data_IF_101013467991
#
_entry.id   IF_101013467991
#
_cell.length_a   1.000
_cell.length_b   1.000
_cell.length_c   1.000
_cell.angle_alpha   90.00
_cell.angle_beta   90.00
_cell.angle_gamma   90.00
#
_symmetry.space_group_name_H-M   'P 1'
#
loop_
_entity.id
_entity.type
_entity.pdbx_description
1 polymer ?
#
# COMPACT_ATOMS: atom_id res chain seq x y z
N UNK A 1 -24.45 4.26 26.64
CA UNK A 1 -22.74 3.88 27.00
C UNK A 1 -22.96 3.23 25.47
N UNK A 2 -21.74 3.89 24.90
CA UNK A 2 -21.52 4.14 23.59
C UNK A 2 -20.24 2.79 23.30
N UNK A 3 -20.52 1.69 22.52
CA UNK A 3 -19.61 0.35 22.55
C UNK A 3 -19.22 0.64 21.09
N UNK A 4 -18.09 1.90 20.67
CA UNK A 4 -17.47 1.88 20.30
C UNK A 4 -16.13 1.41 20.10
N UNK A 5 -15.94 0.34 19.99
CA UNK A 5 -14.73 -0.69 20.57
C UNK A 5 -14.00 -1.75 20.18
N UNK A 6 -14.75 -2.52 19.01
CA UNK A 6 -14.47 -3.78 18.74
C UNK A 6 -14.29 -4.08 16.97
N UNK A 7 -13.15 -3.64 16.58
CA UNK A 7 -13.05 -3.98 15.21
C UNK A 7 -11.54 -3.57 14.84
N UNK A 8 -10.67 -2.46 15.27
CA UNK A 8 -9.61 -1.81 15.47
C UNK A 8 -8.77 -2.69 16.03
N UNK A 9 -9.07 -3.91 17.03
CA UNK A 9 -8.38 -4.97 18.12
C UNK A 9 -7.94 -6.20 17.03
N UNK A 10 -8.17 -6.76 16.14
CA UNK A 10 -7.95 -7.67 15.25
C UNK A 10 -6.78 -7.32 14.37
N UNK A 11 -6.04 -6.45 13.82
CA UNK A 11 -4.93 -6.18 13.29
C UNK A 11 -3.43 -5.87 13.63
N UNK A 12 -3.54 -6.74 15.11
CA UNK A 12 -2.57 -6.31 15.96
C UNK A 12 -1.74 -7.57 16.52
N UNK A 13 -2.13 -8.60 15.57
CA UNK A 13 -1.61 -9.91 16.33
C UNK A 13 -1.21 -10.83 15.04
N UNK A 14 -0.26 -10.66 14.30
CA UNK A 14 0.74 -11.19 13.14
C UNK A 14 2.30 -10.88 13.22
N UNK A 15 2.89 -10.03 14.21
CA UNK A 15 4.64 -10.54 14.10
C UNK A 15 4.85 -10.44 15.24
N UNK A 16 4.69 -12.04 15.81
CA UNK A 16 5.48 -12.65 17.14
C UNK A 16 6.53 -13.56 16.37
N UNK A 17 7.13 -12.99 15.59
CA UNK A 17 8.77 -14.10 15.12
C UNK A 17 9.71 -13.16 14.86
N UNK A 18 9.74 -11.74 15.71
CA UNK A 18 11.14 -11.75 15.88
C UNK A 18 11.77 -12.22 17.16
N UNK A 19 12.34 -12.69 17.24
CA UNK A 19 13.12 -13.72 18.20
C UNK A 19 13.84 -12.65 19.11
N UNK A 20 12.97 -13.06 20.12
CA UNK A 20 13.85 -12.15 21.63
C UNK A 20 15.34 -11.92 21.52
N UNK A 21 16.06 -10.83 20.36
CA UNK A 21 17.56 -10.36 21.00
C UNK A 21 17.49 -9.83 21.97
N UNK A 22 17.59 -10.02 23.05
CA UNK A 22 18.14 -9.80 24.41
C UNK A 22 18.83 -8.71 24.33
N UNK A 23 18.41 -6.65 24.38
CA UNK A 23 19.44 -6.48 24.87
C UNK A 23 20.10 -6.50 26.07
N UNK A 24 20.93 -7.71 26.18
CA UNK A 24 22.34 -7.28 27.57
C UNK A 24 23.02 -6.41 27.66
N UNK A 25 21.95 -5.01 28.52
CA UNK A 25 22.85 -4.12 28.67
C UNK A 25 24.42 -4.48 29.32
N UNK A 26 25.48 -4.92 29.29
CA UNK A 26 26.59 -5.40 28.98
C UNK A 26 27.34 -3.95 29.30
N UNK A 27 26.82 -3.63 30.46
CA UNK A 27 27.94 -2.82 31.07
C UNK A 27 29.14 -3.22 30.94
N UNK A 28 29.89 -2.28 30.48
CA UNK A 28 31.46 -1.97 30.42
C UNK A 28 32.65 -3.26 31.11
N UNK A 29 33.33 -3.36 30.58
CA UNK A 29 34.44 -4.21 30.54
C UNK A 29 34.93 -4.00 29.30
N UNK A 30 36.21 -3.71 28.68
CA UNK A 30 36.58 -3.58 27.58
C UNK A 30 36.71 -4.71 26.70
N UNK A 31 36.01 -4.69 25.41
CA UNK A 31 35.84 -6.01 24.54
C UNK A 31 35.44 -4.84 23.06
N UNK A 32 36.22 -5.19 22.36
CA UNK A 32 35.94 -4.56 20.84
C UNK A 32 34.35 -5.26 20.29
N UNK A 33 33.42 -4.36 20.74
CA UNK A 33 31.91 -4.90 20.39
C UNK A 33 31.78 -4.28 18.94
N UNK A 34 31.57 -5.03 17.93
CA UNK A 34 31.44 -4.95 16.34
C UNK A 34 29.99 -4.54 16.63
N UNK A 35 30.01 -3.24 16.25
CA UNK A 35 28.32 -2.76 16.01
C UNK A 35 27.90 -3.70 14.93
N UNK A 36 27.06 -3.99 15.49
CA UNK A 36 25.70 -4.93 14.54
C UNK A 36 24.97 -3.80 14.02
N UNK A 37 25.50 -3.86 12.21
CA UNK A 37 25.08 -2.94 11.61
C UNK A 37 23.39 -3.40 11.96
N UNK A 38 22.22 -2.44 11.89
CA UNK A 38 20.90 -2.47 12.00
C UNK A 38 20.69 -3.41 10.57
N UNK A 39 19.94 -4.79 10.96
CA UNK A 39 19.43 -5.48 9.41
C UNK A 39 18.11 -4.78 9.21
N UNK A 40 18.52 -3.75 8.05
CA UNK A 40 17.72 -3.61 7.09
C UNK A 40 16.21 -4.39 6.85
N UNK A 41 15.47 -4.20 6.64
CA UNK A 41 14.44 -5.15 6.57
C UNK A 41 14.12 -4.96 5.22
N UNK A 42 13.87 -6.43 4.41
CA UNK A 42 13.82 -5.99 2.75
C UNK A 42 12.13 -6.04 2.36
N UNK A 43 11.59 -5.02 1.53
CA UNK A 43 10.27 -4.92 0.83
C UNK A 43 10.18 -5.50 -0.08
N UNK A 44 9.51 -6.46 -0.72
CA UNK A 44 9.17 -7.37 -2.06
C UNK A 44 8.01 -6.87 -2.37
N UNK A 45 7.98 -7.15 -3.82
CA UNK A 45 7.19 -6.44 -4.91
C UNK A 45 5.65 -7.49 -4.13
N UNK A 46 5.91 -8.58 -4.17
CA UNK A 46 4.71 -9.37 -3.47
C UNK A 46 4.26 -8.95 -2.24
N UNK A 47 5.10 -8.56 -0.69
CA UNK A 47 4.67 -7.95 -0.02
C UNK A 47 3.47 -6.68 -0.33
N UNK A 48 4.26 -5.53 -1.53
CA UNK A 48 3.24 -4.04 -1.78
C UNK A 48 2.00 -5.10 -2.45
N UNK A 49 1.94 -6.16 -3.04
CA UNK A 49 1.03 -6.93 -3.66
C UNK A 49 -0.23 -6.88 -2.28
N UNK A 50 0.39 -7.87 -2.09
CA UNK A 50 -0.41 -8.68 -1.04
C UNK A 50 -1.30 -7.53 -0.07
N UNK A 51 -0.65 -6.60 0.33
CA UNK A 51 -1.22 -5.44 0.85
C UNK A 51 -2.35 -4.59 0.43
N UNK A 52 -1.84 -4.24 -1.26
CA UNK A 52 -2.91 -3.82 -1.83
C UNK A 52 -4.48 -4.53 -1.29
N UNK A 53 -3.90 -5.83 -2.32
CA UNK A 53 -5.19 -6.90 -2.04
C UNK A 53 -5.82 -7.46 -0.76
N UNK A 54 -5.30 -6.55 0.57
CA UNK A 54 -5.70 -7.07 1.88
C UNK A 54 -6.50 -6.11 2.16
N UNK A 55 -6.73 -4.79 1.23
CA UNK A 55 -7.68 -3.93 1.75
C UNK A 55 -8.55 -4.30 1.20
N UNK A 56 -9.05 -4.92 0.47
CA UNK A 56 -10.19 -5.61 0.08
C UNK A 56 -11.17 -4.98 -0.36
N UNK A 57 -12.51 -4.59 0.35
CA UNK A 57 -13.85 -4.22 -0.40
C UNK A 57 -13.48 -3.06 0.70
N UNK A 58 -14.03 -1.55 -0.08
CA UNK A 58 -13.93 -0.65 0.53
C UNK A 58 -15.22 -0.21 0.13
N UNK A 59 -16.12 0.16 1.18
CA UNK A 59 -17.63 0.22 1.32
C UNK A 59 -17.54 1.76 1.69
N UNK A 60 -18.67 2.23 1.29
CA UNK A 60 -19.33 3.58 1.97
C UNK A 60 -19.82 3.54 3.05
N UNK A 61 -19.75 4.38 4.19
CA UNK A 61 -20.43 5.00 5.39
C UNK A 61 -21.89 4.73 4.86
N UNK A 62 -22.70 4.43 3.88
CA UNK A 62 -24.26 3.99 4.08
C UNK A 62 -24.46 2.94 4.96
N UNK A 63 -26.02 3.15 5.34
CA UNK A 63 -26.71 1.78 5.64
C UNK A 63 -26.46 0.58 4.41
N UNK A 64 -26.48 0.59 3.99
CA UNK A 64 -26.37 -0.65 2.97
C UNK A 64 -25.05 -0.89 2.64
N UNK A 65 -23.71 -0.20 2.88
CA UNK A 65 -22.45 -0.74 3.00
C UNK A 65 -22.04 -0.90 1.14
N UNK A 66 -22.91 0.35 0.27
CA UNK A 66 -22.50 0.14 -0.87
C UNK A 66 -21.03 -0.05 -1.28
N UNK A 67 -20.83 -1.01 -1.98
CA UNK A 67 -19.75 -1.05 -2.29
C UNK A 67 -19.03 -0.27 -3.48
N UNK A 68 -17.63 0.04 -3.48
CA UNK A 68 -17.13 1.38 -3.98
C UNK A 68 -15.97 0.94 -4.52
N UNK A 69 -15.08 0.22 -3.87
CA UNK A 69 -13.60 -0.52 -4.79
C UNK A 69 -13.80 -1.85 -3.86
N UNK A 70 -12.91 -2.62 -4.65
CA UNK A 70 -12.57 -4.11 -4.14
C UNK A 70 -11.07 -4.28 -4.64
N UNK A 71 -10.33 -4.16 -3.71
CA UNK A 71 -8.41 -4.44 -4.34
C UNK A 71 -8.43 -5.55 -4.15
N UNK A 72 -9.57 -6.72 -3.61
CA UNK A 72 -9.07 -7.72 -3.60
C UNK A 72 -9.76 -8.33 -5.25
N UNK A 73 -10.10 -7.96 -5.88
CA UNK A 73 -10.01 -7.79 -7.40
C UNK A 73 -9.09 -7.63 -8.19
N UNK A 74 -8.13 -7.02 -7.58
CA UNK A 74 -6.72 -5.88 -8.11
C UNK A 74 -5.75 -7.20 -9.03
N UNK A 75 -5.98 -7.25 -10.39
CA UNK A 75 -4.71 -7.81 -10.66
C UNK A 75 -3.43 -7.67 -10.50
N UNK A 76 -2.77 -9.04 -11.11
CA UNK A 76 -1.29 -8.88 -10.49
C UNK A 76 -0.57 -8.05 -11.54
N UNK A 77 -0.39 -7.20 -10.39
CA UNK A 77 0.81 -6.03 -11.27
C UNK A 77 1.47 -6.34 -12.53
N UNK A 78 1.63 -5.42 -13.47
CA UNK A 78 2.34 -6.20 -14.47
C UNK A 78 2.69 -4.50 -15.23
N UNK A 79 4.48 -4.57 -15.77
CA UNK A 79 4.80 -3.33 -16.84
C UNK A 79 4.50 -1.71 -15.71
N UNK A 80 4.17 -2.70 -14.06
CA UNK A 80 4.30 -1.05 -13.91
C UNK A 80 2.82 -0.41 -13.31
N UNK A 81 1.65 -1.65 -14.16
CA UNK A 81 0.71 -1.27 -14.22
C UNK A 81 -0.89 -2.13 -13.32
N UNK A 82 -1.83 -2.08 -12.74
CA UNK A 82 -2.59 -2.89 -12.41
C UNK A 82 -3.97 -2.48 -12.35
N UNK A 83 -5.44 -3.61 -12.47
CA UNK A 83 -6.57 -3.15 -13.03
C UNK A 83 -7.52 -3.37 -11.70
N UNK A 84 -8.47 -2.91 -11.83
CA UNK A 84 -9.55 -2.86 -10.84
C UNK A 84 -11.34 -2.80 -11.39
N UNK A 85 -11.61 -3.83 -11.86
CA UNK A 85 -13.01 -3.58 -12.44
C UNK A 85 -14.33 -3.37 -11.76
N UNK A 86 -15.45 -2.51 -12.34
CA UNK A 86 -16.61 -2.62 -11.17
C UNK A 86 -16.46 -1.80 -10.33
N UNK A 87 -15.46 -0.90 -10.48
CA UNK A 87 -15.61 0.01 -9.58
C UNK A 87 -17.18 1.13 -9.37
N UNK A 88 -17.63 1.77 -8.19
CA UNK A 88 -18.68 2.54 -8.15
C UNK A 88 -18.37 2.97 -9.17
N UNK A 89 -19.47 3.88 -9.86
CA UNK A 89 -19.61 4.96 -10.71
C UNK A 89 -19.64 6.32 -10.61
N UNK A 90 -19.70 6.45 -8.89
CA UNK A 90 -19.29 7.80 -8.43
C UNK A 90 -17.97 8.06 -8.30
N UNK A 91 -17.34 9.22 -9.15
CA UNK A 91 -16.06 9.43 -9.34
C UNK A 91 -15.78 10.01 -7.93
N UNK A 92 -16.73 11.13 -7.59
CA UNK A 92 -16.42 11.22 -5.78
C UNK A 92 -16.54 10.38 -4.52
N UNK A 93 -16.66 9.21 -4.73
CA UNK A 93 -16.58 8.18 -3.70
C UNK A 93 -15.56 7.48 -3.93
N UNK A 94 -15.33 7.38 -5.06
CA UNK A 94 -14.09 6.52 -5.05
C UNK A 94 -12.40 7.02 -5.06
N UNK A 95 -12.83 8.65 -5.56
CA UNK A 95 -11.84 9.41 -5.13
C UNK A 95 -11.68 9.90 -3.55
N UNK A 96 -12.65 9.97 -2.45
CA UNK A 96 -12.86 9.84 -1.41
C UNK A 96 -11.68 8.55 -0.74
N UNK A 97 -12.73 7.80 -0.90
CA UNK A 97 -11.89 6.16 -0.60
C UNK A 97 -10.68 5.83 -0.80
N UNK A 98 -10.01 6.47 -1.90
CA UNK A 98 -8.52 6.21 -2.43
C UNK A 98 -8.23 7.55 -1.40
N UNK A 99 -8.33 8.40 -1.38
CA UNK A 99 -7.36 9.78 -0.47
C UNK A 99 -7.37 9.06 0.96
N UNK A 100 -8.45 8.40 1.69
CA UNK A 100 -8.61 8.18 2.65
C UNK A 100 -7.36 7.09 3.26
N UNK A 101 -7.56 5.56 2.02
CA UNK A 101 -6.42 4.92 2.12
C UNK A 101 -5.15 5.06 2.17
N UNK A 102 -4.63 5.72 0.79
CA UNK A 102 -3.64 5.86 1.02
C UNK A 102 -2.92 7.26 1.65
N UNK A 103 -4.00 7.86 2.03
CA UNK A 103 -3.46 8.78 3.09
C UNK A 103 -3.12 8.61 4.71
N UNK A 104 -3.15 7.58 4.60
CA UNK A 104 -3.06 6.67 5.96
C UNK A 104 -1.78 6.51 6.28
N UNK A 105 -0.73 6.90 7.31
CA UNK A 105 0.40 6.08 7.48
C UNK A 105 0.80 5.06 7.79
N UNK A 106 2.01 4.21 7.00
CA UNK A 106 2.57 3.06 7.30
C UNK A 106 3.88 2.94 7.50
N UNK A 107 4.46 2.58 8.72
CA UNK A 107 5.43 2.20 9.12
C UNK A 107 6.74 2.00 8.09
N UNK A 108 6.30 1.29 7.28
CA UNK A 108 7.06 0.15 6.49
C UNK A 108 7.45 1.30 5.07
N UNK A 109 6.59 2.05 4.34
CA UNK A 109 6.29 2.59 3.04
C UNK A 109 5.63 3.87 3.59
N UNK A 110 6.45 5.31 2.73
CA UNK A 110 5.66 6.58 2.74
C UNK A 110 4.86 6.46 1.20
N UNK A 111 3.53 6.58 1.03
CA UNK A 111 3.16 5.74 0.01
C UNK A 111 2.19 7.90 -0.64
N UNK A 112 2.73 8.03 -1.56
CA UNK A 112 1.94 8.88 -2.37
C UNK A 112 1.59 8.74 -3.92
N UNK A 113 0.18 9.74 -3.71
CA UNK A 113 -0.26 9.74 -5.22
C UNK A 113 -0.96 10.96 -5.74
N UNK A 114 -1.23 10.69 -7.47
CA UNK A 114 -1.17 11.64 -8.01
C UNK A 114 -2.77 12.42 -7.89
N UNK A 115 -3.91 11.31 -7.29
CA UNK A 115 -5.22 11.26 -6.93
C UNK A 115 -5.71 12.68 -7.16
N UNK A 116 -5.14 13.54 -6.18
CA UNK A 116 -5.80 15.06 -6.06
C UNK A 116 -5.80 15.64 -7.18
N UNK A 117 -4.92 15.65 -7.94
CA UNK A 117 -4.68 16.36 -9.50
C UNK A 117 -5.74 15.63 -10.78
N UNK A 118 -6.52 14.39 -10.54
CA UNK A 118 -6.86 13.88 -11.48
C UNK A 118 -8.82 14.41 -11.54
N UNK A 119 -8.88 14.21 -12.60
CA UNK A 119 -10.31 14.59 -12.83
C UNK A 119 -11.30 13.32 -12.98
N UNK A 120 -12.38 13.63 -13.26
CA UNK A 120 -13.51 12.69 -13.38
C UNK A 120 -13.03 11.97 -15.27
N UNK A 121 -12.98 10.85 -15.51
CA UNK A 121 -13.04 10.46 -16.86
C UNK A 121 -13.95 10.29 -17.41
N UNK A 122 -13.63 10.53 -19.17
CA UNK A 122 -15.34 10.79 -19.69
C UNK A 122 -15.43 9.06 -19.73
N UNK A 123 -17.17 9.01 -19.82
CA UNK A 123 -17.74 7.69 -19.70
C UNK A 123 -17.40 6.48 -18.74
N UNK A 124 -16.87 5.36 -18.87
CA UNK A 124 -16.58 4.43 -18.71
C UNK A 124 -14.98 4.28 -18.39
N UNK A 125 -14.11 5.47 -19.21
CA UNK A 125 -12.70 5.16 -19.50
C UNK A 125 -12.14 4.85 -17.72
N UNK A 126 -11.08 4.07 -18.00
CA UNK A 126 -10.24 3.99 -16.43
C UNK A 126 -9.71 5.62 -15.45
N UNK A 127 -10.19 5.81 -14.42
CA UNK A 127 -9.33 6.44 -13.64
C UNK A 127 -7.90 5.41 -13.67
N UNK A 128 -6.93 6.78 -14.64
CA UNK A 128 -5.59 5.74 -13.75
C UNK A 128 -4.72 7.13 -13.03
N UNK A 129 -4.21 6.20 -11.72
CA UNK A 129 -3.78 6.85 -10.32
C UNK A 129 -2.30 6.29 -9.77
N UNK A 130 -1.32 7.35 -10.39
CA UNK A 130 -0.03 6.69 -9.94
C UNK A 130 0.09 6.94 -8.74
N UNK A 131 0.51 5.85 -8.15
CA UNK A 131 0.95 5.24 -6.40
C UNK A 131 2.17 5.41 -6.41
N UNK A 132 2.98 6.28 -5.64
CA UNK A 132 4.57 5.67 -5.48
C UNK A 132 4.77 5.45 -4.29
N UNK A 133 5.52 4.63 -3.89
CA UNK A 133 6.23 3.36 -2.64
C UNK A 133 7.37 4.00 -2.39
N UNK A 134 7.70 4.95 -1.02
CA UNK A 134 8.95 5.18 -0.81
C UNK A 134 9.34 3.97 0.45
N UNK A 135 10.57 3.54 0.44
CA UNK A 135 11.32 3.01 1.57
C UNK A 135 11.46 3.72 2.75
N UNK A 136 10.87 3.76 3.98
CA UNK A 136 11.16 4.72 5.27
C UNK A 136 12.71 3.82 5.80
N UNK A 137 12.79 4.74 6.88
CA UNK A 137 14.09 4.34 7.13
C UNK A 137 14.24 2.60 7.81
N UNK A 138 15.02 2.26 7.96
CA UNK A 138 14.92 0.98 8.26
C UNK A 138 14.87 -0.28 7.23
N UNK A 139 14.31 0.12 6.26
CA UNK A 139 13.49 -0.33 5.13
C UNK A 139 14.30 -0.02 3.38
N UNK A 140 14.22 -1.42 2.84
CA UNK A 140 14.18 -1.07 1.32
C UNK A 140 13.88 -1.84 0.02
N UNK A 141 14.30 -1.91 -0.34
CA UNK A 141 12.72 -2.48 -1.82
C UNK A 141 13.87 -3.85 -2.10
N UNK A 142 13.78 -5.02 -2.58
CA UNK A 142 14.51 -6.18 -2.86
C UNK A 142 14.59 -6.35 -4.02
N UNK A 143 15.55 -7.22 -4.61
CA UNK A 143 15.39 -7.80 -6.31
C UNK A 143 14.06 -7.80 -6.94
N UNK A 144 12.91 -8.32 -6.55
CA UNK A 144 12.03 -8.48 -7.00
C UNK A 144 11.55 -6.87 -7.75
N UNK A 145 11.77 -5.67 -6.85
CA UNK A 145 11.44 -4.37 -7.29
C UNK A 145 12.94 -4.01 -8.25
N UNK A 146 14.07 -3.70 -7.83
CA UNK A 146 15.07 -3.32 -8.12
C UNK A 146 16.10 -4.13 -9.12
N UNK A 147 16.06 -5.13 -9.33
CA UNK A 147 16.61 -6.46 -10.24
C UNK A 147 16.13 -5.60 -12.16
N UNK A 148 17.21 -5.51 -12.70
CA UNK A 148 17.36 -5.19 -14.03
C UNK A 148 16.07 -5.96 -14.85
N UNK A 149 15.06 -5.87 -15.74
CA UNK A 149 13.93 -6.48 -16.15
C UNK A 149 12.88 -7.06 -15.47
N UNK A 150 12.95 -6.36 -13.74
CA UNK A 150 11.81 -6.54 -12.96
C UNK A 150 10.78 -5.09 -13.59
N UNK A 151 9.32 -6.42 -14.19
CA UNK A 151 8.09 -5.25 -14.42
C UNK A 151 6.99 -5.18 -14.09
N UNK A 152 7.02 -5.74 -12.27
CA UNK A 152 5.92 -5.90 -11.71
C UNK A 152 6.03 -4.46 -10.94
N UNK A 153 6.59 -3.70 -10.39
CA UNK A 153 6.51 -2.32 -10.21
C UNK A 153 7.56 -1.67 -11.29
N UNK A 154 7.23 -0.34 -11.34
CA UNK A 154 8.22 0.63 -12.28
C UNK A 154 9.35 1.28 -11.41
N UNK A 155 10.61 0.85 -10.66
CA UNK A 155 11.71 1.42 -10.03
C UNK A 155 12.63 2.55 -10.44
N UNK A 156 12.29 3.76 -9.95
CA UNK A 156 13.43 4.45 -10.03
C UNK A 156 14.63 4.57 -8.73
N UNK A 157 15.22 4.39 -9.80
CA UNK A 157 17.07 4.21 -8.57
C UNK A 157 17.50 5.74 -8.08
N UNK A 158 17.46 6.83 -8.46
CA UNK A 158 17.50 8.15 -8.16
C UNK A 158 16.77 8.38 -6.99
N UNK A 159 15.24 8.20 -7.72
CA UNK A 159 14.64 8.52 -5.82
C UNK A 159 14.17 7.70 -4.94
N UNK A 160 14.80 6.08 -5.08
CA UNK A 160 14.67 5.34 -4.30
C UNK A 160 13.23 4.64 -3.94
N UNK A 161 12.54 4.90 -5.34
CA UNK A 161 10.98 4.44 -5.01
C UNK A 161 10.28 3.98 -6.27
N UNK A 162 9.58 2.64 -5.98
CA UNK A 162 8.67 1.92 -6.68
C UNK A 162 7.59 2.65 -6.81
N UNK A 163 6.83 2.68 -7.81
CA UNK A 163 5.70 3.38 -8.80
C UNK A 163 4.44 2.00 -9.62
N UNK A 164 3.50 2.11 -9.09
CA UNK A 164 2.21 1.45 -9.94
C UNK A 164 1.15 2.19 -10.10
N UNK A 165 0.82 2.21 -11.51
CA UNK A 165 -0.36 2.89 -12.02
C UNK A 165 -1.74 2.11 -11.83
N UNK A 166 -2.50 1.99 -10.95
CA UNK A 166 -3.10 1.47 -10.73
C UNK A 166 -4.61 2.05 -11.79
N UNK A 167 -5.44 0.91 -12.44
CA UNK A 167 -6.62 1.70 -13.22
C UNK A 167 -7.71 0.80 -12.82
N UNK A 168 -8.55 2.21 -12.71
CA UNK A 168 -10.01 1.87 -12.01
C UNK A 168 -11.00 1.68 -13.18
N UNK A 169 -11.76 0.98 -13.29
CA UNK A 169 -13.00 0.89 -14.48
C UNK A 169 -14.07 0.85 -13.66
N UNK A 170 -14.89 2.07 -13.95
CA UNK A 170 -16.35 2.02 -13.04
C UNK A 170 -17.31 0.85 -13.84
N UNK A 171 -18.02 0.43 -13.00
CA UNK A 171 -19.51 -0.93 -13.53
C UNK A 171 -20.41 -0.16 -14.61
N UNK A 172 -20.48 1.62 -14.54
CA UNK A 172 -21.13 2.26 -15.34
C UNK A 172 -20.50 3.76 -15.75
N UNK A 173 -21.03 4.27 -16.53
CA UNK A 173 -20.24 5.59 -16.92
C UNK A 173 -20.11 6.57 -15.62
N UNK A 174 -19.12 7.02 -15.53
CA UNK A 174 -18.57 8.11 -14.55
C UNK A 174 -19.59 8.76 -14.13
N UNK A 175 -20.26 9.17 -12.54
CA UNK A 175 -21.12 9.96 -12.32
C UNK A 175 -19.84 11.20 -11.22
N UNK A 176 -20.61 12.26 -10.82
CA UNK A 176 -20.40 13.04 -9.19
C UNK A 176 -20.81 12.49 -8.36
#
# INVERSE_FOLDING_TARGET
MNNTKTIFKSLLIMIVAISLFTVSCSKDEGGTKNPTNPTIVKVSAQNITDTLKGLGQLKDTDQTQTLILDFGTMSEPANGSANIANANKSFAKVKTALTTVFGTPQTILTVTTDLESKNKPTDNAALEVNITFKANSGFEFDESITGAGKTTYTYNASDKSAKLTLKITPDQNWVD
#
